data_IF_918266141367
#
_entry.id   IF_918266141367
#
_cell.length_a   1.000
_cell.length_b   1.000
_cell.length_c   1.000
_cell.angle_alpha   90.00
_cell.angle_beta   90.00
_cell.angle_gamma   90.00
#
_symmetry.space_group_name_H-M   'P 1'
#
loop_
_entity.id
_entity.type
_entity.pdbx_description
1 polymer ?
#
# COMPACT_ATOMS: atom_id res chain seq x y z
N UNK A 1 -12.97 -7.86 -1.98
CA UNK A 1 -11.86 -8.37 -2.78
C UNK A 1 -11.27 -7.08 -2.98
N UNK A 2 -9.81 -7.49 -2.93
CA UNK A 2 -8.69 -6.46 -3.53
C UNK A 2 -8.63 -6.20 -4.48
N UNK A 3 -8.50 -5.00 -4.99
CA UNK A 3 -8.54 -4.01 -5.99
C UNK A 3 -6.86 -4.25 -6.14
N UNK A 4 -6.91 -4.16 -7.76
CA UNK A 4 -5.23 -3.99 -8.64
C UNK A 4 -4.25 -2.82 -8.09
N UNK A 5 -5.07 -1.70 -7.88
CA UNK A 5 -4.90 -0.61 -7.10
C UNK A 5 -4.60 -0.59 -5.87
N UNK A 6 -5.14 -1.20 -5.11
CA UNK A 6 -5.24 -1.50 -3.46
C UNK A 6 -3.56 -2.35 -3.14
N UNK A 7 -3.66 -3.58 -4.34
CA UNK A 7 -2.11 -4.77 -4.20
C UNK A 7 -1.25 -3.56 -4.66
N UNK A 8 -0.98 -2.37 -5.81
CA UNK A 8 0.18 -1.75 -6.18
C UNK A 8 0.33 -1.24 -4.86
N UNK A 9 -0.48 -0.32 -4.46
CA UNK A 9 0.12 0.45 -2.92
C UNK A 9 0.96 0.15 -1.71
N UNK A 10 -0.10 -1.58 -1.64
CA UNK A 10 0.69 -2.44 -0.61
C UNK A 10 1.88 -3.02 -1.18
N UNK A 11 2.19 -2.64 -2.48
CA UNK A 11 3.36 -3.29 -3.03
C UNK A 11 4.41 -2.27 -2.64
N UNK A 12 4.37 -1.36 -2.92
CA UNK A 12 4.81 -0.09 -2.82
C UNK A 12 5.19 1.00 -1.17
N UNK A 13 4.03 0.18 -0.25
CA UNK A 13 4.48 -0.01 1.42
C UNK A 13 5.77 -0.37 1.73
N UNK A 14 5.29 -1.95 1.07
CA UNK A 14 6.62 -2.79 1.11
C UNK A 14 8.03 -2.54 0.92
N UNK A 15 7.69 -1.60 0.04
CA UNK A 15 9.45 -1.68 -0.46
C UNK A 15 9.78 -0.39 0.41
N UNK A 16 9.17 0.25 0.91
CA UNK A 16 9.56 1.44 1.60
C UNK A 16 10.36 0.53 2.55
N UNK A 17 10.00 -0.44 3.26
CA UNK A 17 10.44 -0.76 3.98
C UNK A 17 10.64 -0.94 5.99
N UNK A 18 9.32 0.50 5.52
CA UNK A 18 9.30 1.43 6.85
C UNK A 18 8.03 1.09 7.72
N UNK A 19 7.95 0.73 8.65
CA UNK A 19 6.86 0.66 9.54
C UNK A 19 5.68 1.79 9.45
N UNK A 20 6.62 3.18 9.80
CA UNK A 20 5.50 4.55 9.69
C UNK A 20 6.12 5.15 7.95
N UNK A 21 5.38 5.87 7.38
CA UNK A 21 5.70 6.78 6.46
C UNK A 21 4.90 7.88 5.78
N UNK A 22 5.07 8.57 5.10
CA UNK A 22 4.72 9.72 5.03
C UNK A 22 3.88 9.32 3.20
N UNK A 23 2.77 10.33 3.16
CA UNK A 23 2.50 10.31 1.79
C UNK A 23 2.96 10.56 0.79
N UNK A 24 4.36 11.90 0.70
CA UNK A 24 5.25 11.97 -0.23
C UNK A 24 5.97 10.87 -0.43
N UNK A 25 6.54 9.99 1.05
CA UNK A 25 7.26 8.69 0.79
C UNK A 25 6.56 7.89 -0.70
N UNK A 26 5.14 7.64 -0.32
CA UNK A 26 4.66 6.92 -1.68
C UNK A 26 4.24 7.61 -3.19
N UNK A 27 3.94 9.24 -2.98
CA UNK A 27 4.18 9.90 -3.95
C UNK A 27 5.71 9.63 -4.74
N UNK A 28 6.88 9.51 -4.69
CA UNK A 28 7.72 8.65 -5.19
C UNK A 28 7.57 8.04 -6.07
N UNK A 29 6.59 7.26 -5.89
CA UNK A 29 6.52 6.22 -6.59
C UNK A 29 5.55 6.28 -7.88
N UNK A 30 5.20 7.76 -7.66
CA UNK A 30 3.65 8.03 -8.98
C UNK A 30 4.41 7.25 -10.27
N UNK A 31 5.21 7.67 -10.42
CA UNK A 31 5.97 7.54 -12.08
C UNK A 31 5.67 5.72 -12.07
N UNK A 32 6.17 5.21 -11.25
CA UNK A 32 5.96 3.28 -11.54
C UNK A 32 4.46 3.20 -11.32
N UNK A 33 3.37 3.97 -10.58
CA UNK A 33 1.93 3.56 -10.82
C UNK A 33 1.70 4.20 -12.20
N UNK A 34 1.97 5.28 -12.35
CA UNK A 34 1.54 5.56 -13.73
C UNK A 34 1.58 4.55 -14.88
N UNK A 35 2.85 3.96 -14.64
CA UNK A 35 3.69 2.95 -15.87
C UNK A 35 2.72 1.47 -15.77
N UNK A 36 1.90 1.40 -14.53
CA UNK A 36 0.94 0.33 -14.44
C UNK A 36 -0.39 0.49 -14.39
N UNK A 37 -0.60 1.78 -14.07
CA UNK A 37 -2.10 2.17 -14.73
C UNK A 37 -2.13 3.34 -16.04
N UNK A 38 -1.97 3.30 -17.04
CA UNK A 38 -1.40 4.32 -17.82
C UNK A 38 -2.67 5.00 -18.29
N UNK A 39 -4.12 4.87 -18.03
CA UNK A 39 -4.87 5.11 -18.44
C UNK A 39 -5.37 6.53 -16.97
N UNK A 40 -4.79 6.03 -16.13
CA UNK A 40 -5.07 7.12 -14.88
C UNK A 40 -4.48 8.43 -14.87
N UNK A 41 -5.34 9.49 -14.92
CA UNK A 41 -4.24 10.86 -15.06
C UNK A 41 -4.46 11.49 -13.84
N UNK A 42 -4.84 10.75 -13.03
CA UNK A 42 -4.37 11.67 -11.26
C UNK A 42 -4.26 10.60 -10.53
N UNK A 43 -2.78 10.48 -10.10
CA UNK A 43 -2.50 8.97 -9.51
C UNK A 43 -2.26 9.55 -8.00
N UNK A 44 -1.45 10.83 -8.07
CA UNK A 44 -1.96 11.23 -6.49
C UNK A 44 -3.07 11.31 -5.55
N UNK A 45 -4.48 11.59 -6.81
CA UNK A 45 -5.54 11.60 -6.18
C UNK A 45 -6.15 9.85 -5.82
N UNK A 46 -5.76 9.21 -6.65
CA UNK A 46 -5.35 7.38 -6.40
C UNK A 46 -5.23 7.01 -5.68
N UNK A 47 -3.76 7.44 -5.37
CA UNK A 47 -3.26 6.79 -3.74
C UNK A 47 -3.57 7.63 -2.73
N UNK A 48 -3.86 8.60 -2.75
CA UNK A 48 -4.61 8.85 -1.76
C UNK A 48 -6.15 8.49 -0.92
N UNK A 49 -7.04 7.77 -2.06
CA UNK A 49 -7.91 6.71 -2.11
C UNK A 49 -7.75 5.78 -1.23
N UNK A 50 -6.51 5.60 -2.35
CA UNK A 50 -6.26 4.11 -1.74
C UNK A 50 -5.80 3.85 -0.38
N UNK A 51 -5.45 4.71 0.26
CA UNK A 51 -4.50 4.68 1.61
C UNK A 51 -5.87 5.11 2.36
N UNK A 52 -6.99 5.73 1.99
CA UNK A 52 -7.99 5.85 2.67
C UNK A 52 -8.69 4.23 2.76
N UNK A 53 -8.86 3.54 2.08
CA UNK A 53 -9.46 1.82 1.86
C UNK A 53 -8.79 1.11 2.74
N UNK A 54 -7.46 1.58 2.97
CA UNK A 54 -6.31 0.60 3.51
C UNK A 54 -6.99 0.90 4.87
N UNK A 55 -6.73 2.20 5.23
CA UNK A 55 -7.19 2.66 6.60
C UNK A 55 -8.34 1.99 7.28
N UNK A 56 -9.72 2.40 6.33
CA UNK A 56 -10.50 2.05 6.42
C UNK A 56 -10.95 0.21 6.77
N UNK A 57 -10.04 -0.63 6.21
CA UNK A 57 -9.62 -1.99 6.22
C UNK A 57 -9.30 -2.25 7.58
N UNK A 58 -8.70 -1.59 8.26
CA UNK A 58 -7.87 -1.42 9.26
C UNK A 58 -6.25 -2.46 8.92
N UNK A 59 -5.85 -2.03 7.98
CA UNK A 59 -4.34 -2.34 7.46
C UNK A 59 -3.38 -1.07 7.44
N UNK A 60 -3.48 0.06 7.82
CA UNK A 60 -2.85 1.12 8.29
C UNK A 60 -3.49 2.14 9.30
N UNK A 61 -2.70 2.82 9.89
CA UNK A 61 -3.75 4.09 10.80
C UNK A 61 -2.81 4.88 10.22
N UNK A 62 -3.82 6.49 10.38
CA UNK A 62 -3.54 7.25 10.35
C UNK A 62 -3.13 7.94 11.62
N UNK A 63 -1.70 8.41 11.57
CA UNK A 63 -1.15 8.83 12.84
C UNK A 63 -1.29 10.65 12.58
N UNK A 64 -0.88 11.21 12.05
CA UNK A 64 -1.23 12.78 11.91
C UNK A 64 -1.42 12.81 10.45
N UNK A 65 -1.30 14.28 9.75
CA UNK A 65 -1.51 14.79 8.87
C UNK A 65 -0.58 14.30 7.54
N UNK A 66 -0.95 13.19 6.70
CA UNK A 66 0.35 13.33 5.55
C UNK A 66 1.04 11.66 6.29
N UNK A 67 1.16 11.19 7.44
CA UNK A 67 1.17 10.53 8.10
C UNK A 67 0.62 9.25 8.40
N UNK A 68 1.77 7.90 8.30
CA UNK A 68 0.88 6.68 8.38
C UNK A 68 1.87 5.38 8.62
N UNK A 69 0.98 4.47 9.36
CA UNK A 69 1.77 3.53 9.96
C UNK A 69 0.81 2.06 9.71
N UNK A 70 1.78 1.03 8.94
CA UNK A 70 1.27 -0.35 9.17
C UNK A 70 0.91 -0.83 10.39
N UNK A 71 -0.40 -1.13 10.57
CA UNK A 71 -0.79 -1.83 11.85
C UNK A 71 0.05 -3.15 11.89
N UNK A 72 0.44 -3.49 13.60
CA UNK A 72 1.21 -4.20 13.90
C UNK A 72 0.68 -5.77 13.55
N UNK A 73 2.15 -6.40 13.19
CA UNK A 73 1.37 -7.50 12.37
C UNK A 73 1.25 -7.73 10.91
N UNK A 74 0.88 -6.87 10.48
CA UNK A 74 0.18 -6.26 9.19
C UNK A 74 1.54 -7.25 8.17
N UNK A 75 2.96 -7.04 8.13
CA UNK A 75 3.67 -7.30 7.29
C UNK A 75 3.96 -8.80 7.49
N UNK A 76 4.22 -9.00 8.79
CA UNK A 76 4.15 -10.59 9.23
C UNK A 76 3.06 -11.31 8.71
N UNK A 77 1.58 -10.91 8.53
CA UNK A 77 0.58 -11.34 8.35
C UNK A 77 1.24 -11.60 6.47
N UNK A 78 1.40 -10.72 5.94
CA UNK A 78 1.62 -11.17 4.51
C UNK A 78 2.73 -11.71 3.75
N UNK A 79 3.58 -11.75 4.37
CA UNK A 79 4.46 -12.88 4.08
C UNK A 79 4.39 -14.22 4.73
N UNK A 80 3.07 -14.53 5.71
CA UNK A 80 3.05 -15.73 6.22
C UNK A 80 2.16 -16.18 5.22
N UNK A 81 1.41 -15.40 4.68
CA UNK A 81 -0.02 -15.51 3.17
C UNK A 81 1.07 -16.24 2.10
N UNK A 82 1.97 -15.51 1.72
CA UNK A 82 3.29 -15.59 0.69
C UNK A 82 3.43 -16.58 0.93
N UNK A 83 3.85 -17.23 2.41
CA UNK A 83 4.95 -18.33 2.60
C UNK A 83 3.74 -19.93 2.29
N UNK A 84 2.64 -19.25 2.59
CA UNK A 84 1.50 -20.47 3.09
C UNK A 84 0.79 -20.97 1.64
N UNK A 85 0.85 -19.64 0.59
CA UNK A 85 0.47 -19.98 -0.56
C UNK A 85 1.39 -20.63 -1.64
N UNK A 86 2.98 -20.72 -0.97
CA UNK A 86 3.79 -21.50 -1.72
C UNK A 86 4.02 -22.72 -1.11
N UNK A 87 4.21 -23.24 -0.22
CA UNK A 87 3.78 -24.22 0.57
C UNK A 87 2.78 -25.57 0.32
N UNK A 88 1.57 -24.90 -0.42
CA UNK A 88 0.35 -25.99 -0.96
C UNK A 88 0.83 -26.50 -1.53
N UNK A 89 1.97 -26.38 -2.49
CA UNK A 89 2.32 -27.05 -3.33
C UNK A 89 2.67 -29.05 -2.92
#
# INVERSE_FOLDING_TARGET
MTSAWTLDILHVINKLGKRDFFLTDIYVFEKHLSGLHPNNKNIKAKIRQQLQVLREGGMIEFIAKGKYKLKAGLRKQLLRRAKKAGRTT
#
